data_IF_525493151082
#
_entry.id   IF_525493151082
#
_cell.length_a   1.000
_cell.length_b   1.000
_cell.length_c   1.000
_cell.angle_alpha   90.00
_cell.angle_beta   90.00
_cell.angle_gamma   90.00
#
_symmetry.space_group_name_H-M   'P 1'
#
loop_
_entity.id
_entity.type
_entity.pdbx_description
1 polymer ?
#
# COMPACT_ATOMS: atom_id res chain seq x y z
N UNK A 1 36.12 -32.93 25.34
CA UNK A 1 36.45 -31.57 25.57
C UNK A 1 37.10 -31.26 24.52
N UNK A 2 37.33 -30.40 23.08
CA UNK A 2 37.44 -29.26 23.05
C UNK A 2 36.82 -28.44 21.40
N UNK A 3 36.19 -27.82 22.26
CA UNK A 3 35.55 -26.53 21.41
C UNK A 3 36.30 -26.10 20.68
N UNK A 4 36.18 -25.36 19.40
CA UNK A 4 36.42 -23.91 19.25
C UNK A 4 37.13 -23.96 17.69
N UNK A 5 36.70 -24.30 16.29
CA UNK A 5 36.74 -22.54 15.66
C UNK A 5 35.45 -22.31 15.04
N UNK A 6 34.66 -21.81 15.58
CA UNK A 6 33.70 -21.07 14.92
C UNK A 6 34.48 -19.49 14.10
N UNK A 7 34.58 -20.08 13.45
CA UNK A 7 35.30 -18.34 12.24
C UNK A 7 34.30 -17.66 11.87
N UNK A 8 33.47 -17.23 12.54
CA UNK A 8 32.64 -16.38 11.79
C UNK A 8 33.51 -14.64 11.63
N UNK A 9 34.28 -14.91 10.53
CA UNK A 9 34.75 -13.44 9.72
C UNK A 9 33.50 -12.32 9.66
N UNK A 10 33.39 -11.23 10.66
CA UNK A 10 32.27 -10.56 10.32
C UNK A 10 33.35 -9.52 9.36
N UNK A 11 32.80 -9.13 7.97
CA UNK A 11 33.60 -8.47 7.00
C UNK A 11 32.80 -6.89 7.12
N UNK A 12 33.48 -5.82 7.67
CA UNK A 12 32.91 -4.77 8.25
C UNK A 12 32.19 -4.22 6.84
N UNK A 13 30.88 -3.92 7.46
CA UNK A 13 30.18 -2.41 6.46
C UNK A 13 30.00 -1.37 7.47
N UNK A 14 30.18 0.02 7.39
CA UNK A 14 30.13 1.07 7.55
C UNK A 14 29.03 1.00 8.62
N UNK A 15 29.37 1.47 10.12
CA UNK A 15 28.37 1.62 10.60
C UNK A 15 28.02 3.37 10.44
N UNK A 16 27.23 3.83 9.63
CA UNK A 16 26.75 4.89 10.66
C UNK A 16 25.53 5.67 11.22
N UNK A 17 24.95 5.51 11.71
CA UNK A 17 23.51 6.51 12.31
C UNK A 17 23.09 7.48 11.13
N UNK A 18 21.78 7.28 10.70
CA UNK A 18 21.16 7.88 10.17
C UNK A 18 20.37 9.28 10.44
N UNK A 19 20.06 10.33 10.41
CA UNK A 19 19.94 11.09 11.36
C UNK A 19 19.60 12.17 10.64
N UNK A 20 17.78 12.45 10.10
CA UNK A 20 17.42 13.71 9.22
C UNK A 20 15.96 12.82 8.38
N UNK A 21 15.82 13.40 7.60
CA UNK A 21 14.23 12.92 7.11
C UNK A 21 15.01 12.33 5.59
N UNK A 22 13.88 11.26 5.88
CA UNK A 22 14.15 9.83 4.84
C UNK A 22 13.06 9.80 4.05
N UNK A 23 13.28 9.95 2.68
CA UNK A 23 12.56 9.65 1.68
C UNK A 23 11.31 8.28 1.80
N UNK A 24 10.44 7.88 1.31
CA UNK A 24 9.72 6.78 1.49
C UNK A 24 10.01 5.53 0.84
N UNK A 25 10.43 5.74 -0.61
CA UNK A 25 10.96 4.81 -1.13
C UNK A 25 12.67 4.05 -0.45
N UNK A 26 13.27 4.76 0.18
CA UNK A 26 14.82 4.74 0.53
C UNK A 26 14.62 3.91 2.23
N UNK A 27 13.46 4.41 3.17
CA UNK A 27 13.20 3.77 3.91
C UNK A 27 12.61 1.93 3.59
N UNK A 28 11.13 2.10 2.83
CA UNK A 28 10.84 0.76 2.11
C UNK A 28 12.44 -0.14 1.95
N UNK A 29 12.77 0.68 1.05
CA UNK A 29 13.95 -0.54 0.26
C UNK A 29 15.01 -1.05 1.42
N UNK A 30 14.95 -0.01 2.20
CA UNK A 30 15.75 -0.72 3.66
C UNK A 30 15.38 -1.61 4.47
N UNK A 31 13.91 -1.63 4.93
CA UNK A 31 13.29 -2.51 5.20
C UNK A 31 12.48 -4.08 4.75
N UNK A 32 12.63 -3.40 3.32
CA UNK A 32 11.96 -4.64 2.46
C UNK A 32 12.95 -6.00 2.56
N UNK A 33 11.77 -7.02 3.17
CA UNK A 33 12.28 -8.14 3.19
C UNK A 33 12.51 -8.52 5.17
N UNK A 34 12.09 -7.51 5.62
CA UNK A 34 12.11 -7.65 7.30
C UNK A 34 11.01 -8.41 7.76
N UNK A 35 11.09 -10.21 7.72
CA UNK A 35 9.76 -10.52 8.91
C UNK A 35 9.40 -9.94 10.23
N UNK A 36 10.37 -9.62 10.88
CA UNK A 36 9.91 -9.10 12.31
C UNK A 36 10.65 -7.75 12.49
N UNK A 37 9.90 -7.09 13.13
CA UNK A 37 10.72 -5.68 13.42
C UNK A 37 10.21 -5.64 14.96
N UNK A 38 11.81 -5.10 15.86
CA UNK A 38 11.04 -5.02 17.08
C UNK A 38 11.04 -3.11 17.03
N UNK A 39 10.26 -2.67 18.12
CA UNK A 39 9.98 -1.49 18.22
C UNK A 39 9.72 -1.16 19.63
N UNK A 40 10.41 -0.12 19.91
CA UNK A 40 10.67 0.52 21.81
C UNK A 40 9.60 1.54 21.81
N UNK A 41 9.42 2.15 22.77
CA UNK A 41 8.73 3.49 22.90
C UNK A 41 7.62 3.81 21.70
N UNK A 42 7.09 2.88 20.97
CA UNK A 42 6.45 3.15 19.78
C UNK A 42 4.78 4.13 20.30
N UNK A 43 5.02 5.24 19.74
CA UNK A 43 3.97 6.24 19.97
C UNK A 43 3.46 6.30 19.08
N UNK A 44 1.76 6.00 19.10
CA UNK A 44 0.76 6.46 17.57
C UNK A 44 0.27 7.61 18.43
N UNK A 45 -0.16 8.45 17.43
CA UNK A 45 -1.54 9.53 18.01
C UNK A 45 -1.71 9.99 16.54
N UNK A 46 -3.34 10.05 16.68
CA UNK A 46 -3.88 10.82 14.98
C UNK A 46 -4.61 11.79 15.81
N UNK A 47 -4.31 13.22 14.52
CA UNK A 47 -4.75 13.92 14.71
C UNK A 47 -5.72 15.00 13.53
N UNK A 48 -6.93 15.28 14.02
CA UNK A 48 -8.37 15.50 12.78
C UNK A 48 -7.79 17.18 12.52
N UNK A 49 -7.76 17.51 11.80
CA UNK A 49 -8.17 19.32 11.43
C UNK A 49 -9.02 19.71 10.30
N UNK A 50 -9.75 20.61 10.66
CA UNK A 50 -10.93 20.94 9.79
C UNK A 50 -10.43 22.29 9.27
N UNK A 51 -10.64 22.65 8.12
CA UNK A 51 -10.19 23.79 7.85
C UNK A 51 -11.55 24.41 6.71
N UNK A 52 -12.16 25.15 7.27
CA UNK A 52 -13.84 25.45 6.69
C UNK A 52 -13.79 26.75 5.99
N UNK A 53 -12.21 26.68 5.62
CA UNK A 53 -12.26 28.34 4.74
C UNK A 53 -11.99 27.43 3.46
N UNK A 54 -11.38 26.12 3.29
CA UNK A 54 -11.22 25.44 2.28
C UNK A 54 -11.88 24.53 2.05
N UNK A 55 -12.80 23.88 3.37
CA UNK A 55 -13.89 22.74 2.93
C UNK A 55 -12.81 21.34 2.88
N UNK A 56 -11.72 21.82 3.38
CA UNK A 56 -11.04 20.71 3.56
C UNK A 56 -10.43 19.42 5.25
N UNK A 57 -10.64 18.78 5.14
CA UNK A 57 -10.46 17.74 6.17
C UNK A 57 -9.20 17.18 6.27
N UNK A 58 -7.77 17.84 7.22
CA UNK A 58 -7.08 16.69 7.11
C UNK A 58 -6.41 15.72 7.87
N UNK A 59 -6.38 14.31 7.95
CA UNK A 59 -5.83 13.46 8.98
C UNK A 59 -5.00 13.16 8.99
N UNK A 60 -4.17 13.36 9.96
CA UNK A 60 -2.65 13.25 10.12
C UNK A 60 -2.10 12.22 11.42
N UNK A 61 -1.50 10.96 11.05
CA UNK A 61 -0.82 10.40 11.97
C UNK A 61 0.51 10.54 12.84
N UNK A 62 0.60 10.83 13.41
CA UNK A 62 2.06 11.30 14.30
C UNK A 62 2.55 10.09 14.51
N UNK A 63 3.74 8.89 14.41
CA UNK A 63 4.20 7.72 14.93
C UNK A 63 5.41 8.24 15.05
N UNK A 64 6.01 7.72 16.78
CA UNK A 64 7.10 8.06 16.93
C UNK A 64 7.72 7.04 17.65
N UNK A 65 8.40 6.67 17.62
CA UNK A 65 9.34 5.56 18.12
C UNK A 65 11.12 5.25 18.09
N UNK A 66 12.08 4.20 18.71
CA UNK A 66 12.80 3.57 18.48
C UNK A 66 12.36 2.60 17.81
N UNK A 67 13.06 1.90 16.95
CA UNK A 67 12.52 1.01 15.61
C UNK A 67 14.28 0.59 15.29
N UNK A 68 14.87 -0.92 15.74
CA UNK A 68 15.64 -1.50 15.78
C UNK A 68 15.39 -2.80 14.65
N UNK A 69 16.18 -2.81 13.37
CA UNK A 69 15.84 -3.80 12.35
C UNK A 69 17.06 -4.48 12.12
N UNK A 70 16.88 -6.03 11.86
CA UNK A 70 18.15 -6.89 11.28
C UNK A 70 17.71 -7.55 10.37
N UNK A 71 18.09 -7.24 9.21
CA UNK A 71 18.03 -8.01 7.51
C UNK A 71 18.96 -8.59 7.65
N UNK A 72 18.67 -10.13 7.47
CA UNK A 72 19.74 -11.00 6.94
C UNK A 72 19.91 -11.56 5.66
N UNK A 73 20.47 -11.83 4.62
CA UNK A 73 20.65 -11.98 3.28
C UNK A 73 21.80 -13.36 3.76
N UNK A 74 21.44 -14.16 3.06
CA UNK A 74 22.22 -15.68 2.60
C UNK A 74 22.63 -15.15 1.42
N UNK A 75 23.91 -15.34 0.83
CA UNK A 75 24.59 -15.65 -0.30
C UNK A 75 25.52 -16.63 -0.47
N UNK A 76 25.61 -17.70 -1.17
CA UNK A 76 26.55 -18.44 -1.52
C UNK A 76 27.62 -17.69 -1.76
N UNK A 77 28.75 -17.49 -1.22
CA UNK A 77 29.99 -17.26 -1.79
C UNK A 77 30.63 -18.11 -3.79
N UNK A 78 30.91 -16.70 -3.84
CA UNK A 78 31.23 -17.24 -5.78
C UNK A 78 32.48 -18.15 -5.69
N UNK A 79 32.25 -19.15 -6.37
CA UNK A 79 33.57 -19.98 -6.52
C UNK A 79 34.57 -19.54 -7.14
N UNK A 80 35.74 -18.95 -6.85
CA UNK A 80 37.05 -18.48 -7.04
C UNK A 80 37.56 -20.01 -7.19
N UNK A 81 37.85 -20.36 -8.84
CA UNK A 81 38.85 -21.20 -9.35
C UNK A 81 39.99 -20.42 -9.59
N UNK A 82 41.36 -21.13 -8.46
CA UNK A 82 42.22 -20.61 -8.65
C UNK A 82 43.22 -21.44 -10.34
N UNK A 83 44.09 -20.76 -10.23
CA UNK A 83 44.73 -21.29 -11.42
C UNK A 83 44.94 -22.98 -11.60
N UNK A 84 44.23 -23.69 -12.21
CA UNK A 84 44.95 -25.14 -11.69
C UNK A 84 45.66 -25.60 -12.64
N UNK A 85 46.98 -25.91 -11.79
CA UNK A 85 48.27 -26.42 -12.21
C UNK A 85 47.83 -28.27 -12.57
N UNK A 86 47.57 -28.32 -13.76
CA UNK A 86 47.18 -29.86 -14.42
C UNK A 86 48.41 -30.57 -14.19
N UNK A 87 48.49 -31.41 -12.94
CA UNK A 87 49.11 -32.51 -12.76
C UNK A 87 48.58 -33.30 -11.34
N UNK A 88 48.04 -34.54 -11.97
CA UNK A 88 48.26 -35.94 -11.33
C UNK A 88 47.58 -36.56 -9.95
N UNK A 89 46.17 -37.30 -10.26
CA UNK A 89 46.60 -38.74 -9.44
C UNK A 89 45.68 -38.36 -7.50
N UNK A 90 44.44 -38.85 -7.80
CA UNK A 90 43.19 -39.23 -7.22
C UNK A 90 42.04 -39.10 -7.56
N UNK A 91 41.34 -40.27 -6.70
CA UNK A 91 39.82 -40.03 -7.60
C UNK A 91 39.32 -38.80 -7.00
N UNK A 92 38.30 -37.84 -7.67
CA UNK A 92 37.82 -36.82 -7.20
C UNK A 92 36.49 -36.81 -8.20
N UNK A 93 35.39 -36.74 -7.44
CA UNK A 93 34.10 -35.84 -7.73
C UNK A 93 33.76 -35.51 -8.95
N UNK A 94 32.95 -36.40 -9.57
CA UNK A 94 32.45 -36.18 -10.71
C UNK A 94 31.07 -35.18 -10.60
N UNK A 95 30.97 -34.10 -10.08
CA UNK A 95 30.03 -33.42 -9.08
C UNK A 95 29.67 -31.94 -9.49
N UNK A 96 30.72 -31.31 -10.06
CA UNK A 96 31.02 -30.13 -10.09
C UNK A 96 29.59 -28.89 -11.31
N UNK A 97 29.42 -29.58 -12.47
CA UNK A 97 28.41 -28.44 -13.08
C UNK A 97 27.17 -29.29 -12.72
N UNK A 98 27.16 -30.65 -12.57
CA UNK A 98 25.44 -30.72 -12.33
C UNK A 98 24.75 -30.14 -10.78
N UNK A 99 25.73 -30.47 -9.96
CA UNK A 99 25.35 -29.31 -8.37
C UNK A 99 24.90 -28.24 -8.47
N UNK A 100 26.52 -27.15 -9.65
CA UNK A 100 25.54 -25.71 -9.26
C UNK A 100 24.92 -25.56 -10.20
N UNK A 101 24.15 -26.12 -11.61
CA UNK A 101 22.95 -26.19 -12.40
C UNK A 101 21.56 -26.39 -11.27
N UNK A 102 21.29 -27.72 -10.31
CA UNK A 102 20.70 -27.74 -9.33
C UNK A 102 20.63 -26.79 -8.48
N UNK A 103 21.44 -26.28 -7.84
CA UNK A 103 21.37 -25.10 -6.69
C UNK A 103 21.00 -23.94 -7.65
N UNK A 104 21.07 -23.44 -8.66
CA UNK A 104 19.91 -22.29 -9.77
C UNK A 104 18.44 -22.65 -9.73
N UNK A 105 18.80 -23.93 -10.43
CA UNK A 105 17.40 -24.52 -10.24
C UNK A 105 16.50 -24.36 -9.12
N UNK A 106 16.86 -24.62 -7.69
CA UNK A 106 16.36 -24.45 -6.49
C UNK A 106 16.12 -23.27 -6.13
N UNK A 107 16.81 -22.45 -6.34
CA UNK A 107 16.22 -20.58 -6.39
C UNK A 107 15.30 -20.39 -7.21
N UNK A 108 15.60 -20.71 -8.44
CA UNK A 108 14.42 -20.22 -9.52
C UNK A 108 13.23 -20.52 -9.09
N UNK A 109 13.19 -21.93 -8.38
CA UNK A 109 11.95 -22.51 -8.71
C UNK A 109 10.96 -22.16 -7.04
N UNK A 110 12.41 -21.44 -5.99
CA UNK A 110 11.61 -20.98 -5.10
C UNK A 110 11.58 -19.38 -5.43
N UNK A 111 11.93 -18.74 -5.99
CA UNK A 111 11.51 -17.31 -6.99
C UNK A 111 9.89 -17.54 -7.46
N UNK A 112 9.89 -18.32 -8.46
CA UNK A 112 8.89 -19.21 -8.82
C UNK A 112 7.72 -19.42 -8.28
N UNK A 113 8.23 -19.97 -6.91
CA UNK A 113 6.80 -20.12 -5.73
C UNK A 113 6.49 -18.43 -5.49
N UNK A 114 7.49 -17.52 -4.99
CA UNK A 114 7.05 -16.68 -4.39
C UNK A 114 6.36 -15.76 -5.65
N UNK A 115 6.60 -15.47 -6.56
CA UNK A 115 5.94 -14.73 -7.90
C UNK A 115 4.63 -15.31 -7.95
N UNK A 116 4.56 -17.05 -8.01
CA UNK A 116 2.93 -17.63 -7.91
C UNK A 116 1.87 -16.80 -6.98
N UNK A 117 3.01 -17.06 -5.53
CA UNK A 117 1.61 -15.95 -4.17
C UNK A 117 1.64 -14.81 -4.67
N UNK A 118 2.42 -13.92 -5.07
CA UNK A 118 2.11 -12.31 -5.41
C UNK A 118 1.18 -12.21 -6.53
N UNK A 119 1.50 -13.26 -7.42
CA UNK A 119 0.00 -13.20 -8.58
C UNK A 119 -1.06 -13.88 -8.10
N UNK A 120 -1.11 -14.40 -7.09
CA UNK A 120 -2.57 -14.89 -6.33
C UNK A 120 -3.18 -13.43 -5.60
N UNK A 121 -2.43 -12.91 -4.89
CA UNK A 121 -2.85 -11.91 -3.81
C UNK A 121 -3.14 -10.48 -5.18
N UNK A 122 -2.53 -10.74 -6.02
CA UNK A 122 -2.92 -8.93 -7.02
C UNK A 122 -4.44 -10.02 -7.99
N UNK A 123 -4.41 -11.03 -7.92
CA UNK A 123 -5.69 -11.22 -8.56
C UNK A 123 -7.45 -11.17 -7.22
N UNK A 124 -6.97 -11.55 -6.17
CA UNK A 124 -7.63 -11.43 -4.81
C UNK A 124 -8.08 -9.73 -4.64
N UNK A 125 -6.89 -8.86 -5.04
CA UNK A 125 -6.87 -7.58 -4.77
C UNK A 125 -7.91 -6.96 -5.97
N UNK A 126 -7.38 -7.39 -7.31
CA UNK A 126 -8.00 -7.03 -8.46
C UNK A 126 -9.38 -7.27 -8.69
N UNK A 127 -10.07 -8.51 -7.59
CA UNK A 127 -11.13 -8.50 -7.72
C UNK A 127 -12.15 -7.63 -6.75
N UNK A 128 -11.56 -7.62 -5.84
CA UNK A 128 -11.98 -6.63 -4.88
C UNK A 128 -12.37 -5.59 -5.19
N UNK A 129 -11.77 -4.87 -6.09
CA UNK A 129 -11.56 -3.90 -6.84
C UNK A 129 -12.24 -3.49 -8.07
N UNK A 130 -12.68 -5.01 -8.36
CA UNK A 130 -13.77 -4.99 -9.20
C UNK A 130 -15.30 -4.94 -8.77
N UNK A 131 -15.50 -5.22 -7.37
CA UNK A 131 -17.02 -5.39 -6.81
C UNK A 131 -17.04 -3.75 -6.29
N UNK A 132 -15.66 -2.75 -5.84
CA UNK A 132 -16.11 -1.60 -5.42
C UNK A 132 -16.14 -0.93 -6.45
N UNK A 133 -15.75 -1.11 -7.53
CA UNK A 133 -15.84 0.00 -9.06
C UNK A 133 -17.61 -0.46 -9.15
N UNK A 134 -18.25 -1.76 -9.06
CA UNK A 134 -19.67 -2.19 -9.51
C UNK A 134 -20.50 -1.02 -8.80
N UNK A 135 -20.37 -1.10 -7.07
CA UNK A 135 -20.84 -0.44 -6.21
C UNK A 135 -20.67 0.99 -6.58
N UNK A 136 -19.66 1.62 -6.73
CA UNK A 136 -19.38 3.56 -7.42
C UNK A 136 -20.29 3.41 -8.66
N UNK A 137 -20.39 2.63 -9.49
CA UNK A 137 -21.36 2.63 -10.66
C UNK A 137 -22.88 2.46 -10.67
N UNK A 138 -23.28 1.88 -9.39
CA UNK A 138 -24.40 1.87 -8.91
C UNK A 138 -24.80 3.18 -7.75
N UNK A 139 -23.78 3.87 -7.42
CA UNK A 139 -24.25 4.73 -6.05
C UNK A 139 -24.41 6.56 -7.11
N UNK A 140 -23.26 6.07 -8.26
CA UNK A 140 -23.53 7.21 -9.15
C UNK A 140 -24.69 7.19 -10.03
N UNK A 141 -25.17 6.10 -10.38
CA UNK A 141 -26.13 5.89 -10.87
C UNK A 141 -27.77 6.74 -10.33
N UNK A 142 -27.82 6.16 -8.95
CA UNK A 142 -28.61 6.71 -7.71
C UNK A 142 -28.60 8.11 -7.77
N UNK A 143 -27.69 8.69 -7.35
CA UNK A 143 -26.98 10.16 -7.52
C UNK A 143 -27.33 10.96 -8.87
N UNK A 144 -27.24 10.18 -10.04
CA UNK A 144 -27.98 10.80 -11.32
C UNK A 144 -29.40 11.58 -11.60
N UNK A 145 -29.83 10.24 -10.59
CA UNK A 145 -31.32 10.07 -10.22
C UNK A 145 -32.37 11.23 -9.43
N UNK A 146 -31.45 11.20 -8.49
CA UNK A 146 -31.69 11.72 -7.67
C UNK A 146 -31.41 13.60 -7.70
N UNK A 147 -30.40 14.22 -8.55
CA UNK A 147 -30.04 15.22 -9.13
C UNK A 147 -31.26 15.52 -10.24
N UNK A 148 -31.61 14.31 -10.91
CA UNK A 148 -32.70 14.50 -12.04
C UNK A 148 -34.15 14.79 -11.43
N UNK A 149 -34.44 14.43 -10.36
CA UNK A 149 -35.71 14.72 -9.07
C UNK A 149 -35.28 15.89 -8.73
N UNK A 150 -34.05 16.48 -7.64
CA UNK A 150 -34.52 16.96 -7.82
C UNK A 150 -34.47 18.81 -8.82
N UNK A 151 -33.83 18.78 -9.70
CA UNK A 151 -34.19 19.86 -11.18
C UNK A 151 -35.49 19.62 -11.33
N UNK A 152 -36.14 18.75 -10.85
CA UNK A 152 -37.68 18.76 -11.36
C UNK A 152 -38.27 19.42 -9.75
N UNK A 153 -38.37 19.12 -8.86
CA UNK A 153 -38.66 20.26 -7.55
C UNK A 153 -38.83 21.00 -7.78
N UNK A 154 -36.79 21.78 -7.81
CA UNK A 154 -36.77 23.08 -8.53
C UNK A 154 -37.14 23.92 -9.38
N UNK A 155 -37.90 23.17 -10.44
CA UNK A 155 -38.77 24.12 -11.29
C UNK A 155 -39.69 24.16 -11.13
N UNK A 156 -40.64 22.89 -10.39
CA UNK A 156 -42.25 23.11 -9.80
C UNK A 156 -42.01 24.67 -8.92
N UNK A 157 -40.99 24.50 -7.56
CA UNK A 157 -40.94 25.57 -6.83
C UNK A 157 -40.69 27.07 -7.70
N UNK A 158 -39.73 26.98 -8.82
CA UNK A 158 -39.67 28.49 -9.68
C UNK A 158 -41.10 28.66 -9.93
N UNK A 159 -41.87 27.78 -10.50
CA UNK A 159 -42.97 28.28 -11.07
C UNK A 159 -44.37 28.65 -10.23
N UNK A 160 -44.12 27.83 -9.11
CA UNK A 160 -45.22 28.20 -8.09
C UNK A 160 -44.71 29.60 -7.31
N UNK A 161 -43.55 29.92 -7.28
CA UNK A 161 -42.92 31.69 -6.45
C UNK A 161 -43.15 32.36 -7.89
N UNK A 162 -43.17 31.84 -8.91
CA UNK A 162 -43.93 33.17 -10.27
C UNK A 162 -45.14 33.41 -9.72
N UNK A 163 -45.70 32.02 -9.67
CA UNK A 163 -47.29 32.44 -9.28
C UNK A 163 -47.71 33.50 -8.19
N UNK A 164 -47.51 33.09 -7.32
CA UNK A 164 -47.37 33.53 -5.80
C UNK A 164 -46.74 35.04 -5.80
N UNK A 165 -45.48 35.30 -6.55
CA UNK A 165 -45.17 36.96 -7.60
C UNK A 165 -46.44 37.60 -8.31
N UNK A 166 -46.98 36.93 -8.85
CA UNK A 166 -47.91 37.31 -9.79
C UNK A 166 -49.42 37.37 -9.40
N UNK A 167 -49.53 37.50 -8.24
CA UNK A 167 -50.67 37.79 -7.20
C UNK A 167 -51.50 36.45 -7.80
N UNK A 168 -51.69 35.48 -8.35
CA UNK A 168 -52.52 34.62 -8.43
C UNK A 168 -53.64 34.20 -7.68
N UNK A 169 -52.77 33.80 -6.68
CA UNK A 169 -53.58 33.47 -5.38
C UNK A 169 -54.03 34.31 -4.41
N UNK A 170 -54.01 35.53 -5.20
CA UNK A 170 -54.92 37.02 -4.32
C UNK A 170 -56.69 37.32 -5.02
N UNK A 171 -57.54 36.40 -4.98
CA UNK A 171 -58.72 36.70 -5.45
C UNK A 171 -59.91 35.66 -4.18
N UNK A 172 -60.57 36.20 -2.95
CA UNK A 172 -61.47 36.29 -2.93
C UNK A 172 -61.86 37.04 -0.81
N UNK A 173 -61.25 37.78 -0.80
CA UNK A 173 -62.51 38.97 -0.09
C UNK A 173 -62.33 40.26 -0.24
N UNK A 174 -63.55 40.16 -1.20
CA UNK A 174 -64.60 40.98 -1.20
C UNK A 174 -65.49 40.26 -0.92
N UNK A 175 -66.27 40.39 -0.10
CA UNK A 175 -67.49 39.73 1.23
C UNK A 175 -68.47 40.92 0.17
N UNK A 176 -69.48 41.10 -0.48
CA UNK A 176 -70.68 41.98 -1.14
C UNK A 176 -71.21 41.91 -0.15
N UNK A 177 -71.38 43.20 0.37
CA UNK A 177 -72.81 44.10 1.17
C UNK A 177 -73.23 43.78 1.83
N UNK A 178 -72.71 43.97 3.32
CA UNK A 178 -73.64 43.84 4.26
C UNK A 178 -74.27 45.38 4.26
N UNK A 179 -75.36 45.30 4.37
CA UNK A 179 -76.25 46.34 4.38
C UNK A 179 -76.40 47.14 5.60
#
# INVERSE_FOLDING_TARGET
>A
MNDKFNNNQKINSDSGSFTGPLKEKDFVRKIKGCKIVNVRDFEESFNVYENESENEITETTYIKGYVEMVVSRKYQKPIILGPTDGRGGGTICGGDAHDEINKKLDYLIDEMKEMKQDIKILKEDVAVLKEDVAVLKEDVAVLKEDVTILKEKVSVLEADMADVKAGKYCKSHNSPDFV
#
